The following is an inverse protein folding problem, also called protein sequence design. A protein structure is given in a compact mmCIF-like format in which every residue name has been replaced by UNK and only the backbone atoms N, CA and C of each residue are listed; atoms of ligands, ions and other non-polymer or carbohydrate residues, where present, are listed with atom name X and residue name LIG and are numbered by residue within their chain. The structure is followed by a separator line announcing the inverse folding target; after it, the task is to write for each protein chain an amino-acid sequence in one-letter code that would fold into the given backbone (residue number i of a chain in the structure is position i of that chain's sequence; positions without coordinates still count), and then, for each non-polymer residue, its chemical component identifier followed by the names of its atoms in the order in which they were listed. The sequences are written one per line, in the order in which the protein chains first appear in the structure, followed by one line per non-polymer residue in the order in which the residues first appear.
data_IF_762031536860
#
_entry.id   IF_762031536860
#
_cell.length_a   1.000
_cell.length_b   1.000
_cell.length_c   1.000
_cell.angle_alpha   90.00
_cell.angle_beta   90.00
_cell.angle_gamma   90.00
#
_symmetry.space_group_name_H-M   'P 1'
#
loop_
_entity.id
_entity.type
_entity.pdbx_description
1 polymer ?
#
# COMPACT_ATOMS: atom_id res chain seq x y z
N UNK A 1 -14.22 5.35 12.40
CA UNK A 1 -13.82 3.79 11.30
C UNK A 1 -15.18 4.11 10.08
N UNK A 2 -15.63 4.86 9.44
CA UNK A 2 -16.58 5.15 8.80
C UNK A 2 -16.42 4.33 7.56
N UNK A 3 -17.04 3.22 8.00
CA UNK A 3 -16.91 1.69 7.38
C UNK A 3 -17.97 1.14 6.56
N UNK A 4 -17.88 1.66 5.74
CA UNK A 4 -19.42 0.99 4.32
C UNK A 4 -19.54 -0.54 4.44
N UNK A 5 -20.32 -1.02 4.60
CA UNK A 5 -20.52 -2.61 4.90
C UNK A 5 -21.14 -2.58 2.96
N UNK A 6 -21.27 -1.69 2.61
CA UNK A 6 -21.62 -2.36 1.01
C UNK A 6 -20.44 -2.95 0.99
N UNK A 7 -19.17 -2.39 1.13
CA UNK A 7 -18.06 -3.07 0.43
C UNK A 7 -17.53 -4.47 0.97
N UNK A 8 -18.42 -4.99 2.00
CA UNK A 8 -18.82 -6.44 1.91
C UNK A 8 -19.10 -7.92 1.14
N UNK A 9 -19.08 -7.97 -0.02
CA UNK A 9 -19.54 -8.86 -0.49
C UNK A 9 -20.16 -10.44 -0.12
N UNK A 10 -20.94 -10.85 -0.22
CA UNK A 10 -20.95 -12.65 0.07
C UNK A 10 -21.88 -12.95 -1.24
N UNK A 11 -21.08 -14.43 -1.11
CA UNK A 11 -20.23 -15.32 -0.81
C UNK A 11 -19.20 -14.97 -0.80
N UNK A 12 -18.27 -14.89 0.52
CA UNK A 12 -16.60 -14.72 0.42
C UNK A 12 -16.24 -14.95 -0.50
N UNK A 13 -15.02 -14.56 -1.63
CA UNK A 13 -14.59 -15.01 -2.65
C UNK A 13 -13.20 -14.31 -2.56
N UNK A 14 -11.98 -15.07 -2.82
CA UNK A 14 -10.91 -14.49 -3.43
C UNK A 14 -10.99 -14.36 -4.40
N UNK A 15 -11.04 -12.74 -5.25
CA UNK A 15 -10.98 -12.11 -6.43
C UNK A 15 -10.11 -10.91 -6.42
N UNK A 16 -9.79 -10.46 -7.39
CA UNK A 16 -8.64 -9.01 -7.77
C UNK A 16 -9.74 -8.31 -7.44
N UNK A 17 -10.84 -7.98 -7.50
CA UNK A 17 -12.07 -6.74 -7.14
C UNK A 17 -11.54 -5.13 -7.19
N UNK A 18 -10.60 -4.72 -8.00
CA UNK A 18 -10.20 -3.73 -9.04
C UNK A 18 -11.29 -2.87 -9.45
N UNK A 19 -11.62 -1.93 -9.09
CA UNK A 19 -12.40 -0.31 -9.62
C UNK A 19 -11.32 0.35 -9.78
N UNK A 20 -11.36 0.77 -10.90
CA UNK A 20 -10.92 2.02 -11.64
C UNK A 20 -11.52 3.63 -10.64
N UNK A 21 -10.45 4.19 -10.49
CA UNK A 21 -10.85 5.46 -9.80
C UNK A 21 -10.59 6.26 -10.91
N UNK A 22 -11.20 7.48 -10.47
CA UNK A 22 -12.00 8.65 -11.47
C UNK A 22 -10.07 9.75 -11.50
N UNK A 23 -9.70 10.20 -11.91
CA UNK A 23 -8.96 11.06 -12.25
C UNK A 23 -9.05 12.51 -11.00
N UNK A 24 -8.25 12.67 -10.10
CA UNK A 24 -8.17 13.27 -8.73
C UNK A 24 -9.15 12.51 -7.74
N UNK A 25 -9.39 11.80 -7.85
CA UNK A 25 -9.91 10.52 -6.80
C UNK A 25 -8.30 10.51 -5.33
N UNK A 26 -8.77 10.98 -3.93
CA UNK A 26 -8.21 10.88 -3.21
C UNK A 26 -7.35 9.55 -3.32
N UNK A 27 -6.60 9.29 -2.56
CA UNK A 27 -5.16 8.08 -2.69
C UNK A 27 -4.71 7.70 -1.34
N UNK A 28 -4.52 9.39 -0.50
CA UNK A 28 -4.15 9.42 0.36
C UNK A 28 -4.58 10.30 1.98
N UNK A 29 -4.71 9.31 2.54
CA UNK A 29 -5.50 10.24 3.80
C UNK A 29 -4.57 10.34 5.16
N UNK A 30 -4.87 11.77 5.44
CA UNK A 30 -4.11 12.46 6.49
C UNK A 30 -4.28 11.91 7.94
N UNK A 31 -2.79 11.35 8.25
CA UNK A 31 -3.31 10.82 9.84
C UNK A 31 -3.11 12.40 10.74
N UNK A 32 -4.11 11.62 11.95
CA UNK A 32 -4.68 12.73 12.78
C UNK A 32 -3.17 12.12 13.81
N UNK A 33 -2.57 13.23 14.18
CA UNK A 33 -1.51 13.14 14.94
C UNK A 33 -2.01 13.00 16.34
N UNK A 34 -3.60 13.09 16.93
CA UNK A 34 -3.89 12.32 18.23
C UNK A 34 -4.77 11.25 17.99
N UNK A 35 -4.52 10.48 17.04
CA UNK A 35 -5.74 9.44 16.80
C UNK A 35 -4.45 7.99 17.09
N UNK A 36 -5.11 6.85 17.67
CA UNK A 36 -4.76 5.40 17.88
C UNK A 36 -3.73 5.27 17.01
N UNK A 37 -3.94 5.10 15.83
CA UNK A 37 -3.20 4.84 14.50
C UNK A 37 -2.01 5.42 14.56
N UNK A 38 -1.70 6.73 14.94
CA UNK A 38 -0.58 7.86 15.04
C UNK A 38 0.05 7.04 16.17
N UNK A 39 -0.18 6.90 17.36
CA UNK A 39 0.64 5.90 18.30
C UNK A 39 1.29 4.72 18.01
N UNK A 40 0.38 3.76 17.16
CA UNK A 40 0.94 2.56 17.40
C UNK A 40 2.07 2.63 15.74
N UNK A 41 1.86 3.97 14.83
CA UNK A 41 3.01 3.83 13.60
C UNK A 41 4.02 4.39 14.11
N UNK A 42 4.20 5.62 15.15
CA UNK A 42 5.00 5.91 15.62
C UNK A 42 6.52 5.24 16.54
N UNK A 43 5.39 4.54 17.30
CA UNK A 43 6.30 3.03 17.81
C UNK A 43 7.25 2.41 16.46
N UNK A 44 6.71 2.05 15.74
CA UNK A 44 7.11 0.86 14.46
C UNK A 44 8.56 2.13 14.05
N UNK A 45 8.15 3.21 13.94
CA UNK A 45 8.97 4.46 13.14
C UNK A 45 10.58 4.53 14.21
N UNK A 46 10.08 4.62 15.94
CA UNK A 46 11.02 4.80 16.74
C UNK A 46 11.98 3.74 16.88
N UNK A 47 11.13 2.04 16.84
CA UNK A 47 12.28 1.13 16.43
C UNK A 47 13.01 0.77 15.08
N UNK A 48 12.78 1.41 14.26
CA UNK A 48 13.66 1.83 12.86
C UNK A 48 13.23 0.35 12.02
N UNK A 49 12.04 -0.20 12.56
CA UNK A 49 10.97 -0.97 11.46
C UNK A 49 10.51 -0.75 10.55
N UNK A 50 9.86 0.50 10.45
CA UNK A 50 8.66 0.75 9.50
C UNK A 50 9.14 0.75 8.27
N UNK A 51 10.49 0.93 7.57
CA UNK A 51 10.82 0.89 6.08
C UNK A 51 12.13 0.18 6.18
N UNK A 52 11.98 -1.03 4.71
CA UNK A 52 12.59 -2.04 4.30
C UNK A 52 12.69 -1.42 2.50
N UNK A 53 13.79 -2.15 2.49
CA UNK A 53 14.61 -1.08 0.79
C UNK A 53 15.56 -2.31 0.24
N UNK A 54 15.29 -2.88 -0.38
CA UNK A 54 16.41 -3.78 -1.70
C UNK A 54 17.32 -3.07 -1.58
N UNK A 55 18.79 -3.66 -1.03
CA UNK A 55 19.86 -2.87 -1.18
C UNK A 55 20.07 -2.32 -3.26
N UNK A 56 20.40 -1.28 -3.16
CA UNK A 56 20.42 -0.24 -4.38
C UNK A 56 19.53 -0.03 -4.82
N UNK A 57 18.49 -0.02 -4.67
CA UNK A 57 16.92 0.16 -5.80
C UNK A 57 17.03 1.39 -5.51
N UNK A 58 16.43 2.52 -6.33
CA UNK A 58 16.30 3.66 -6.56
C UNK A 58 14.62 4.16 -6.51
N UNK A 59 14.65 4.61 -4.74
CA UNK A 59 13.41 4.91 -4.13
C UNK A 59 12.82 6.58 -4.69
N UNK A 60 13.74 7.28 -5.50
CA UNK A 60 13.68 8.38 -5.50
C UNK A 60 12.13 9.13 -6.61
N UNK A 61 12.38 8.28 -7.85
CA UNK A 61 10.57 7.76 -8.17
C UNK A 61 9.71 7.75 -7.54
N UNK A 62 9.63 6.81 -6.78
CA UNK A 62 8.60 6.30 -6.07
C UNK A 62 8.19 7.81 -4.85
N UNK A 63 9.27 8.41 -4.01
CA UNK A 63 8.64 9.49 -3.48
C UNK A 63 8.15 10.47 -4.21
N UNK A 64 8.95 10.89 -5.21
CA UNK A 64 8.37 12.02 -6.57
C UNK A 64 7.00 11.15 -6.76
N UNK A 65 6.36 10.34 -6.89
CA UNK A 65 5.32 9.88 -7.31
C UNK A 65 4.64 10.08 -6.31
N UNK A 66 4.70 9.69 -4.94
CA UNK A 66 3.82 9.88 -3.56
C UNK A 66 3.62 11.59 -3.41
N UNK A 67 4.57 12.45 -3.63
CA UNK A 67 4.48 13.94 -3.46
C UNK A 67 3.53 14.52 -4.49
N UNK A 68 3.46 13.80 -5.67
CA UNK A 68 2.62 14.37 -6.76
C UNK A 68 1.37 14.03 -5.90
N UNK A 69 1.00 13.19 -5.70
CA UNK A 69 -0.38 12.35 -5.02
C UNK A 69 -0.68 12.65 -4.19
N UNK A 70 0.08 13.78 -3.07
CA UNK A 70 0.00 14.40 -2.48
C UNK A 70 -0.53 15.40 -2.03
N UNK A 71 0.34 16.52 -3.37
CA UNK A 71 0.25 17.94 -4.10
C UNK A 71 -1.22 17.66 -4.45
N UNK A 72 -1.83 16.71 -5.66
CA UNK A 72 -3.03 16.25 -6.31
C UNK A 72 -3.84 16.02 -5.01
N UNK A 73 -4.24 15.64 -3.78
CA UNK A 73 -4.97 15.38 -2.61
C UNK A 73 -4.65 16.69 -1.71
N UNK A 74 -3.88 18.09 -2.02
CA UNK A 74 -4.07 18.75 -1.18
C UNK A 74 -3.33 18.77 0.21
N UNK A 75 -2.70 17.74 0.35
CA UNK A 75 -1.87 17.17 1.05
C UNK A 75 -0.02 17.79 1.47
N UNK A 76 0.11 18.15 0.39
CA UNK A 76 1.66 18.40 -0.09
C UNK A 76 2.40 19.22 1.08
N UNK A 77 1.91 20.05 1.95
CA UNK A 77 2.29 20.46 3.36
C UNK A 77 2.79 19.48 4.48
N UNK A 78 2.17 18.28 4.52
CA UNK A 78 2.82 17.29 5.27
C UNK A 78 3.76 17.21 4.83
N UNK A 79 4.53 17.08 4.03
CA UNK A 79 5.82 16.27 3.63
C UNK A 79 6.81 17.64 3.33
N UNK A 80 6.34 18.67 3.71
CA UNK A 80 7.18 20.22 3.79
C UNK A 80 7.65 20.50 5.11
N UNK A 81 6.77 19.72 6.04
CA UNK A 81 6.83 20.24 7.47
C UNK A 81 7.92 18.82 8.74
N UNK A 82 8.89 18.45 7.44
CA UNK A 82 9.81 17.18 7.67
C UNK A 82 9.27 15.96 8.17
N UNK A 83 7.81 16.16 8.34
CA UNK A 83 6.82 15.08 8.71
C UNK A 83 7.07 13.57 8.60
N UNK A 84 7.79 12.63 9.03
CA UNK A 84 8.52 11.69 8.36
C UNK A 84 6.83 10.84 7.68
N UNK A 85 7.17 9.78 6.41
CA UNK A 85 6.15 9.49 5.68
C UNK A 85 4.85 8.09 6.37
N UNK A 86 5.26 7.69 7.21
CA UNK A 86 4.31 6.98 8.38
C UNK A 86 3.73 7.61 8.64
N UNK A 87 4.05 8.91 9.12
CA UNK A 87 3.41 9.92 10.34
C UNK A 87 2.25 11.08 9.32
N UNK A 88 3.02 11.12 8.12
CA UNK A 88 1.73 11.77 7.44
C UNK A 88 0.26 11.33 6.81
N UNK A 89 0.50 10.04 6.56
CA UNK A 89 -0.76 9.18 5.94
C UNK A 89 -1.04 8.01 6.61
N UNK A 90 -2.66 7.99 6.82
CA UNK A 90 -3.02 6.98 7.29
C UNK A 90 -2.53 5.41 6.52
N UNK A 91 -2.24 5.47 5.35
CA UNK A 91 -1.90 4.32 4.45
C UNK A 91 -0.76 3.84 5.00
N UNK A 92 -0.50 2.58 4.74
CA UNK A 92 0.86 1.61 4.66
C UNK A 92 1.64 1.56 3.45
N UNK A 93 2.31 1.80 2.97
CA UNK A 93 2.90 1.96 1.58
C UNK A 93 3.89 0.52 0.97
N UNK A 94 3.82 0.37 0.05
CA UNK A 94 4.70 -0.53 -0.87
C UNK A 94 4.89 0.07 -2.32
N UNK A 95 5.97 -0.19 -3.00
CA UNK A 95 5.96 0.02 -4.41
C UNK A 95 6.01 -1.56 -4.79
N UNK A 96 5.14 -1.37 -6.22
CA UNK A 96 5.56 -2.77 -6.71
C UNK A 96 6.03 -2.61 -7.94
N UNK A 97 7.19 -3.17 -8.82
CA UNK A 97 7.85 -3.22 -9.84
C UNK A 97 7.01 -3.67 -10.55
N UNK A 98 6.85 -3.35 -11.81
CA UNK A 98 6.08 -3.38 -13.15
C UNK A 98 6.90 -4.16 -14.44
N UNK A 99 7.50 -4.19 -14.02
CA UNK A 99 8.90 -4.90 -14.63
C UNK A 99 9.00 -6.31 -14.41
N UNK A 100 9.60 -6.42 -13.06
CA UNK A 100 10.28 -7.70 -12.51
C UNK A 100 8.71 -8.13 -11.24
N UNK A 101 7.65 -7.88 -11.26
CA UNK A 101 6.53 -8.17 -10.26
C UNK A 101 7.29 -7.79 -8.74
N UNK A 102 8.18 -7.75 -8.51
CA UNK A 102 8.98 -7.68 -7.22
C UNK A 102 8.14 -6.35 -6.25
N UNK A 103 8.35 -6.74 -4.94
CA UNK A 103 8.72 -5.53 -4.27
C UNK A 103 9.46 -5.32 -3.09
N UNK A 104 10.32 -4.03 -4.04
CA UNK A 104 12.07 -3.82 -3.45
C UNK A 104 11.31 -2.57 -2.51
N UNK A 105 10.45 -2.51 -2.20
CA UNK A 105 10.35 -1.22 -1.18
C UNK A 105 9.14 -1.21 -0.16
N UNK A 106 8.99 -1.49 1.20
CA UNK A 106 7.99 -1.12 1.86
C UNK A 106 7.62 -0.44 2.90
N UNK A 107 7.24 0.13 3.47
CA UNK A 107 6.83 1.34 4.47
C UNK A 107 5.63 1.29 5.26
N UNK A 108 5.40 0.61 6.32
CA UNK A 108 4.80 -0.83 6.80
C UNK A 108 4.66 -0.46 7.99
N UNK A 109 3.55 -0.46 8.62
CA UNK A 109 3.65 0.04 10.09
C UNK A 109 2.68 -0.64 10.92
N UNK A 110 1.65 -1.41 10.26
CA UNK A 110 0.12 -2.09 10.74
C UNK A 110 -0.13 -3.12 9.77
N UNK A 111 0.53 -4.00 9.59
CA UNK A 111 0.22 -5.24 8.80
C UNK A 111 -0.80 -5.98 9.27
N UNK A 112 -1.65 -6.51 8.25
CA UNK A 112 -2.59 -7.44 8.99
C UNK A 112 -2.08 -8.73 9.01
N UNK A 113 -1.36 -9.36 10.20
CA UNK A 113 -1.22 -11.14 10.41
C UNK A 113 0.21 -11.38 9.32
N UNK A 114 0.81 -10.89 8.92
CA UNK A 114 2.10 -10.67 8.22
C UNK A 114 3.39 -9.69 8.59
N UNK A 115 4.21 -10.17 8.42
CA UNK A 115 5.85 -10.06 8.17
C UNK A 115 6.66 -9.01 6.94
N UNK A 116 6.72 -7.92 6.97
CA UNK A 116 7.26 -7.04 6.12
C UNK A 116 8.55 -7.68 5.73
N UNK A 117 9.43 -7.87 6.47
CA UNK A 117 10.91 -8.20 6.18
C UNK A 117 10.64 -9.64 5.86
N UNK A 118 9.76 -10.33 5.69
CA UNK A 118 10.07 -11.66 4.88
C UNK A 118 9.26 -11.42 3.57
N UNK A 119 9.10 -10.20 3.23
CA UNK A 119 7.99 -10.47 1.67
C UNK A 119 8.99 -9.13 0.89
N UNK A 120 9.92 -8.68 1.32
CA UNK A 120 10.52 -7.92 0.66
C UNK A 120 11.55 -8.43 -0.27
N UNK A 121 11.30 -7.71 -1.61
CA UNK A 121 11.88 -8.38 -3.23
C UNK A 121 11.56 -9.68 -3.66
N UNK A 122 10.12 -10.07 -2.99
CA UNK A 122 9.41 -11.16 -3.44
C UNK A 122 8.89 -10.89 -4.37
N UNK A 123 7.97 -11.49 -5.48
CA UNK A 123 7.37 -11.43 -6.47
C UNK A 123 5.97 -11.58 -5.60
N UNK A 124 5.10 -10.71 -6.89
CA UNK A 124 3.42 -10.32 -6.46
C UNK A 124 3.31 -11.89 -5.85
N UNK A 125 2.97 -13.09 -6.58
CA UNK A 125 3.16 -14.02 -7.18
C UNK A 125 3.00 -14.57 -5.46
N UNK A 126 4.93 -14.18 -5.14
CA UNK A 126 5.56 -15.17 -3.88
C UNK A 126 4.41 -14.67 -2.68
N UNK A 127 4.36 -13.22 -2.76
CA UNK A 127 3.85 -12.70 -1.37
C UNK A 127 2.61 -12.98 -1.11
N UNK A 128 1.63 -13.26 -2.37
CA UNK A 128 0.09 -13.95 -1.86
C UNK A 128 0.14 -15.72 -1.86
N UNK A 129 1.64 -15.87 -2.08
CA UNK A 129 1.26 -17.54 -1.90
C UNK A 129 0.36 -18.34 -0.61
N UNK A 130 0.48 -17.27 0.81
CA UNK A 130 0.13 -17.89 1.90
C UNK A 130 -1.92 -17.86 1.45
N UNK A 131 -2.12 -17.00 0.61
CA UNK A 131 -3.77 -16.79 0.64
C UNK A 131 -4.66 -17.74 0.21
N UNK A 132 -5.64 -18.33 0.86
CA UNK A 132 -6.51 -19.01 0.30
C UNK A 132 -7.18 -18.97 -1.03
N UNK A 133 -7.60 -19.73 -1.30
CA UNK A 133 -8.01 -19.48 -2.82
C UNK A 133 -7.58 -18.57 -3.92
N UNK A 134 -6.12 -18.54 -3.69
CA UNK A 134 -5.54 -17.11 -5.02
C UNK A 134 -5.12 -17.90 -5.79
N UNK A 135 -5.74 -19.14 -6.44
CA UNK A 135 -5.14 -19.80 -7.90
C UNK A 135 -5.61 -18.67 -8.76
N UNK A 136 -7.18 -18.25 -9.30
CA UNK A 136 -7.00 -17.53 -9.71
C UNK A 136 -6.14 -15.63 -10.03
N UNK A 137 -5.87 -15.16 -8.63
CA UNK A 137 -4.86 -14.16 -8.44
C UNK A 137 -3.80 -14.31 -9.36
N UNK A 138 -3.02 -15.36 -8.79
CA UNK A 138 -1.52 -15.90 -9.54
C UNK A 138 -1.82 -15.88 -10.76
N UNK A 139 -2.53 -17.20 -11.38
CA UNK A 139 -3.08 -17.22 -12.74
C UNK A 139 -3.09 -15.86 -13.58
N UNK A 140 -3.65 -14.87 -12.75
CA UNK A 140 -3.99 -13.32 -13.32
C UNK A 140 -2.63 -12.32 -13.05
N UNK A 141 -1.56 -12.79 -12.26
CA UNK A 141 -0.68 -12.07 -11.16
C UNK A 141 -0.40 -11.17 -11.63
N UNK A 142 0.44 -11.41 -13.34
CA UNK A 142 1.19 -10.85 -14.57
C UNK A 142 0.29 -9.62 -15.14
N UNK A 143 -0.79 -10.37 -15.74
CA UNK A 143 -1.82 -9.14 -16.21
C UNK A 143 -2.57 -7.97 -15.13
N UNK A 144 -2.35 -8.17 -14.13
CA UNK A 144 -2.79 -7.34 -12.95
C UNK A 144 -1.58 -6.70 -12.71
N UNK A 145 -0.54 -6.72 -12.20
CA UNK A 145 0.84 -5.80 -12.24
C UNK A 145 0.76 -4.89 -12.82
N UNK A 146 0.37 -5.60 -14.54
CA UNK A 146 0.96 -4.61 -15.83
C UNK A 146 -0.53 -4.12 -15.47
N UNK A 147 -1.66 -3.58 -15.04
CA UNK A 147 -2.82 -3.30 -14.94
C UNK A 147 -2.65 -2.31 -14.21
N UNK A 148 -2.33 -2.61 -13.04
CA UNK A 148 -1.71 -1.74 -11.77
C UNK A 148 -0.65 -0.66 -11.90
N UNK A 149 0.29 -1.31 -13.15
CA UNK A 149 1.21 -0.13 -13.18
C UNK A 149 1.58 0.30 -14.66
N UNK A 150 0.57 0.26 -15.08
CA UNK A 150 -0.18 1.04 -16.80
C UNK A 150 -0.65 2.28 -16.35
N UNK A 151 -0.36 2.78 -15.23
CA UNK A 151 -0.41 4.88 -15.01
C UNK A 151 -1.88 4.78 -14.60
N UNK A 152 -3.12 3.95 -14.83
CA UNK A 152 -4.28 4.21 -14.04
C UNK A 152 -4.23 3.72 -12.59
N UNK A 153 -5.07 4.51 -11.65
CA UNK A 153 -5.39 4.54 -10.38
C UNK A 153 -6.56 3.03 -10.07
N UNK A 154 -6.05 2.66 -9.36
CA UNK A 154 -7.07 1.32 -8.80
C UNK A 154 -7.07 0.94 -7.75
N UNK A 155 -8.45 0.97 -6.91
CA UNK A 155 -9.23 0.62 -5.79
C UNK A 155 -9.76 -0.83 -5.27
N UNK A 156 -9.35 -1.73 -4.27
CA UNK A 156 -9.81 -2.63 -3.62
C UNK A 156 -10.08 -2.53 -2.72
N UNK A 157 -10.85 -3.27 -1.76
CA UNK A 157 -11.47 -3.53 0.26
C UNK A 157 -11.03 -4.84 0.04
N UNK A 158 -10.21 -4.74 1.35
CA UNK A 158 -9.47 -5.81 1.78
C UNK A 158 -10.04 -6.08 3.25
N UNK A 159 -10.41 -6.99 3.96
CA UNK A 159 -10.80 -6.79 5.76
C UNK A 159 -10.28 -8.26 6.17
N UNK A 160 -9.80 -8.11 7.93
CA UNK A 160 -9.89 -8.89 8.35
C UNK A 160 -10.49 -8.33 9.79
N UNK A 161 -10.85 -9.46 11.12
CA UNK A 161 -11.26 -8.92 12.41
C UNK A 161 -10.31 -9.38 13.51
#
# INVERSE_FOLDING_TARGET
MDFDFDQIAVPFRMQPGLRRLAAGAPQLTRLDPASLLHAEKRKVLEAGQSRQCVAGFDLAPALAAIADKARENGLAHLLRLDTPLELAFEEDLAILDGADTTLPWLCVCVPSHWAPEEKLGLSFAAVHAPVADNALLLGAGQKLVQLVTGGDCWERFVWTV
#
